data_IF_801870481458
#
_entry.id   IF_801870481458
#
_cell.length_a   1.000
_cell.length_b   1.000
_cell.length_c   1.000
_cell.angle_alpha   90.00
_cell.angle_beta   90.00
_cell.angle_gamma   90.00
#
_symmetry.space_group_name_H-M   'P 1'
#
loop_
_entity.id
_entity.type
_entity.pdbx_description
1 polymer ?
#
# COMPACT_ATOMS: atom_id res chain seq x y z
N UNK A 1 15.33 -12.83 -0.43
CA UNK A 1 14.62 -11.59 -1.05
C UNK A 1 14.46 -10.98 -2.38
N UNK A 2 13.83 -10.80 -2.48
CA UNK A 2 13.17 -10.25 -4.02
C UNK A 2 12.63 -9.02 -4.08
N UNK A 3 12.52 -8.48 -5.42
CA UNK A 3 11.39 -7.46 -5.90
C UNK A 3 10.36 -7.87 -6.55
N UNK A 4 8.97 -7.92 -6.58
CA UNK A 4 7.94 -8.46 -7.06
C UNK A 4 7.04 -6.96 -7.81
N UNK A 5 6.88 -6.75 -8.87
CA UNK A 5 6.39 -6.27 -10.12
C UNK A 5 4.65 -6.39 -10.14
N UNK A 6 3.55 -6.17 -9.34
CA UNK A 6 2.40 -6.35 -9.94
C UNK A 6 1.92 -5.51 -10.99
N UNK A 7 0.72 -6.84 -11.45
CA UNK A 7 0.24 -5.67 -12.78
C UNK A 7 -0.39 -4.66 -12.49
N UNK A 8 -0.54 -4.19 -11.29
CA UNK A 8 -1.27 -2.76 -11.21
C UNK A 8 -0.59 -1.78 -11.01
N UNK A 9 1.03 -1.92 -11.20
CA UNK A 9 1.98 -1.24 -11.12
C UNK A 9 2.60 -1.03 -9.45
N UNK A 10 2.07 -1.69 -8.81
CA UNK A 10 2.48 -1.55 -7.30
C UNK A 10 3.72 -3.05 -7.15
N UNK A 11 4.54 -2.48 -6.23
CA UNK A 11 6.16 -2.60 -6.63
C UNK A 11 6.44 -3.21 -4.83
N UNK A 12 6.45 -4.43 -5.04
CA UNK A 12 7.07 -5.09 -3.57
C UNK A 12 8.59 -5.39 -3.26
N UNK A 13 9.18 -5.43 -1.95
CA UNK A 13 10.54 -5.58 -2.04
C UNK A 13 10.43 -6.29 -0.34
N UNK A 14 10.74 -7.46 -0.96
CA UNK A 14 11.29 -8.46 0.03
C UNK A 14 12.72 -8.54 0.36
N UNK A 15 13.27 -8.27 1.62
CA UNK A 15 14.47 -7.77 1.92
C UNK A 15 15.26 -9.38 1.87
N UNK A 16 16.71 -9.52 2.04
CA UNK A 16 16.73 -11.38 2.21
C UNK A 16 16.36 -11.67 3.86
N UNK A 17 16.28 -12.59 3.63
CA UNK A 17 15.96 -13.04 5.39
C UNK A 17 14.21 -12.93 5.96
N UNK A 18 13.75 -12.50 4.80
CA UNK A 18 12.09 -11.76 5.10
C UNK A 18 11.53 -12.83 5.69
N UNK A 19 11.42 -13.96 5.39
CA UNK A 19 10.59 -15.41 6.14
C UNK A 19 11.72 -16.41 5.65
N UNK A 20 11.49 -17.45 6.74
CA UNK A 20 12.26 -18.60 6.94
C UNK A 20 12.20 -19.86 5.86
N UNK A 21 10.99 -19.42 5.53
CA UNK A 21 10.30 -20.61 4.77
C UNK A 21 9.72 -19.57 3.29
N UNK A 22 9.71 -20.73 2.52
CA UNK A 22 9.08 -19.44 0.65
C UNK A 22 7.72 -19.77 1.32
N UNK A 23 6.78 -18.36 0.68
CA UNK A 23 5.62 -17.69 1.52
C UNK A 23 5.26 -17.16 -0.16
N UNK A 24 4.02 -17.68 -0.53
CA UNK A 24 3.16 -17.42 -1.93
C UNK A 24 2.50 -16.47 -1.37
N UNK A 25 2.28 -15.04 -1.74
CA UNK A 25 1.30 -14.31 -2.13
C UNK A 25 0.93 -13.79 -3.60
N UNK A 26 -0.45 -13.62 -2.79
CA UNK A 26 -1.53 -13.65 -3.73
C UNK A 26 -1.84 -12.46 -3.44
N UNK A 27 -2.29 -11.31 -4.56
CA UNK A 27 -3.34 -9.90 -4.56
C UNK A 27 -4.37 -9.89 -5.33
N UNK A 28 -4.88 -9.30 -4.75
CA UNK A 28 -6.29 -8.45 -5.46
C UNK A 28 -6.51 -7.10 -5.68
N UNK A 29 -7.06 -6.29 -6.51
CA UNK A 29 -7.60 -5.03 -6.39
C UNK A 29 -8.70 -5.10 -5.88
N UNK A 30 -9.10 -4.18 -4.74
CA UNK A 30 -10.72 -4.25 -4.20
C UNK A 30 -10.66 -2.89 -4.34
N UNK A 31 -12.08 -2.78 -5.08
CA UNK A 31 -12.95 -1.27 -5.58
C UNK A 31 -13.17 -0.60 -3.89
N UNK A 32 -12.70 0.42 -3.43
CA UNK A 32 -13.14 0.91 -2.30
C UNK A 32 -14.61 0.55 -1.88
N UNK A 33 -15.25 -0.09 -1.27
CA UNK A 33 -16.34 -0.26 -0.56
C UNK A 33 -16.77 0.89 0.48
N UNK A 34 -18.03 1.81 0.46
CA UNK A 34 -17.93 2.86 1.34
C UNK A 34 -18.07 2.11 2.53
N UNK A 35 -18.59 1.21 2.81
CA UNK A 35 -18.57 0.16 4.35
C UNK A 35 -17.21 -0.02 4.84
N UNK A 36 -16.31 -0.38 3.76
CA UNK A 36 -14.61 -0.68 4.72
C UNK A 36 -13.94 0.57 4.30
N UNK A 37 -14.16 1.68 3.56
CA UNK A 37 -13.46 2.33 3.52
C UNK A 37 -13.95 4.04 3.86
N UNK A 38 -13.32 4.35 5.28
CA UNK A 38 -14.10 5.57 5.93
C UNK A 38 -13.41 6.55 5.99
N UNK A 39 -13.55 7.52 4.86
CA UNK A 39 -12.94 8.75 4.82
C UNK A 39 -13.66 9.53 5.33
N UNK A 40 -13.15 10.71 6.13
CA UNK A 40 -13.10 11.73 6.70
C UNK A 40 -13.91 13.00 5.54
N UNK A 41 -14.64 13.72 6.06
CA UNK A 41 -15.26 14.84 5.11
C UNK A 41 -14.54 15.49 4.03
N UNK A 42 -13.07 15.62 4.51
CA UNK A 42 -11.99 16.03 3.25
C UNK A 42 -10.81 14.93 2.87
N UNK A 43 -10.98 14.09 3.36
CA UNK A 43 -10.50 12.83 2.84
C UNK A 43 -10.09 12.04 1.21
N UNK A 44 -9.09 12.34 0.66
CA UNK A 44 -9.80 12.06 -1.01
C UNK A 44 -9.03 10.40 -1.27
N UNK A 45 -9.68 9.67 -1.36
CA UNK A 45 -8.84 8.42 -2.08
C UNK A 45 -8.08 8.32 -3.28
N UNK A 46 -6.79 7.86 -3.06
CA UNK A 46 -6.27 8.28 -4.41
C UNK A 46 -5.71 7.00 -5.07
N UNK A 47 -6.22 5.59 -4.22
CA UNK A 47 -5.71 4.63 -5.23
C UNK A 47 -6.47 3.65 -4.93
N UNK A 48 -6.91 2.43 -5.58
CA UNK A 48 -7.74 1.25 -5.43
C UNK A 48 -7.37 0.95 -4.09
N UNK A 49 -7.95 0.00 -3.33
CA UNK A 49 -7.16 -0.97 -2.58
C UNK A 49 -6.73 -2.13 -2.85
N UNK A 50 -5.91 -2.39 -2.24
CA UNK A 50 -5.07 -3.62 -2.10
C UNK A 50 -5.13 -4.67 -1.13
N UNK A 51 -5.56 -5.59 -1.64
CA UNK A 51 -5.84 -6.97 -0.93
C UNK A 51 -4.25 -7.93 -0.71
N UNK A 52 -3.51 -8.21 -0.13
CA UNK A 52 -2.48 -8.89 -0.02
C UNK A 52 -2.62 -10.50 1.06
N UNK A 53 -3.02 -11.77 -0.02
CA UNK A 53 -3.22 -12.83 0.94
C UNK A 53 -1.77 -13.61 1.09
N UNK A 54 -1.58 -14.70 1.28
CA UNK A 54 -2.59 -14.66 3.23
C UNK A 54 -2.56 -13.37 3.87
N UNK A 55 -3.44 -13.35 5.12
CA UNK A 55 -3.46 -12.42 6.29
C UNK A 55 -2.58 -12.86 7.23
N UNK A 56 -1.93 -11.91 7.96
CA UNK A 56 -1.53 -12.54 9.38
C UNK A 56 0.03 -12.66 8.95
N UNK A 57 0.64 -13.00 7.90
CA UNK A 57 2.15 -13.25 7.59
C UNK A 57 2.72 -12.43 8.03
N UNK A 58 3.51 -12.90 9.41
CA UNK A 58 5.04 -11.97 10.40
C UNK A 58 6.11 -12.43 9.64
N UNK A 59 6.41 -11.39 8.84
CA UNK A 59 8.11 -10.89 8.46
C UNK A 59 9.31 -11.04 9.01
N UNK A 60 10.59 -11.29 9.34
CA UNK A 60 11.68 -11.14 9.97
C UNK A 60 12.00 -9.71 10.15
N UNK A 61 11.44 -9.17 8.58
CA UNK A 61 12.49 -8.09 8.00
C UNK A 61 11.56 -6.95 7.62
N UNK A 62 11.65 -5.61 7.52
CA UNK A 62 10.77 -4.75 6.85
C UNK A 62 10.52 -5.02 5.58
N UNK A 63 9.55 -4.81 5.37
CA UNK A 63 9.07 -5.18 3.82
C UNK A 63 8.43 -4.32 3.36
N UNK A 64 8.65 -3.32 1.83
CA UNK A 64 8.51 -2.12 1.68
C UNK A 64 7.43 -2.32 0.36
N UNK A 65 6.33 -1.90 0.11
CA UNK A 65 5.07 -1.37 -0.77
C UNK A 65 5.52 0.06 -1.12
N UNK A 66 5.03 -0.07 -2.49
CA UNK A 66 5.20 0.86 -3.34
C UNK A 66 3.71 1.24 -3.91
N UNK A 67 3.36 2.02 -3.96
CA UNK A 67 1.15 1.99 -4.26
C UNK A 67 1.62 3.42 -4.75
N UNK A 68 1.67 3.36 -6.64
CA UNK A 68 1.05 4.18 -7.35
C UNK A 68 -0.32 4.70 -6.80
N UNK A 69 -0.69 6.18 -6.89
CA UNK A 69 -1.30 6.98 -7.14
C UNK A 69 -1.83 8.17 -7.92
N UNK A 70 -3.10 8.19 -8.09
CA UNK A 70 -3.58 9.12 -8.87
C UNK A 70 -3.32 11.07 -8.41
N UNK A 71 -2.86 11.71 -8.55
CA UNK A 71 -2.26 12.88 -8.03
C UNK A 71 -2.97 13.69 -8.48
N UNK A 72 -3.75 14.91 -7.76
CA UNK A 72 -4.57 15.89 -7.75
C UNK A 72 -3.57 16.70 -7.97
N UNK A 73 -3.89 18.06 -8.95
CA UNK A 73 -3.49 19.14 -9.24
C UNK A 73 -3.06 20.20 -7.70
N UNK A 74 -3.69 19.98 -6.63
CA UNK A 74 -4.02 20.71 -5.43
C UNK A 74 -3.39 19.83 -4.31
N UNK A 75 -2.72 18.99 -4.41
CA UNK A 75 -1.74 18.01 -3.05
C UNK A 75 -1.08 18.89 -2.24
N UNK A 76 -1.01 20.28 -2.82
CA UNK A 76 0.57 20.57 -2.20
C UNK A 76 0.11 21.08 -0.78
N UNK A 77 -0.89 21.10 -0.11
CA UNK A 77 -0.83 21.58 1.44
C UNK A 77 -2.23 20.25 2.03
N UNK A 78 -2.01 18.97 1.12
CA UNK A 78 -2.25 18.31 2.24
C UNK A 78 -1.08 16.54 2.39
N UNK A 79 -1.74 16.17 3.92
CA UNK A 79 -0.81 15.06 4.01
C UNK A 79 -0.88 13.86 3.25
N UNK A 80 -0.46 13.25 2.59
CA UNK A 80 -0.87 11.57 1.97
C UNK A 80 -0.26 10.40 2.86
N UNK A 81 -1.31 9.61 3.28
CA UNK A 81 -1.61 8.65 4.19
C UNK A 81 -1.61 7.42 3.48
N UNK A 82 -1.05 6.40 3.43
CA UNK A 82 -1.43 4.95 2.95
C UNK A 82 -1.77 4.44 4.70
N UNK A 83 -3.29 3.59 4.36
CA UNK A 83 -4.19 2.90 5.40
C UNK A 83 -4.26 1.44 5.12
N UNK A 84 -4.21 0.77 6.01
CA UNK A 84 -4.45 -0.74 6.31
C UNK A 84 -5.30 -0.91 7.43
N UNK A 85 -6.37 -1.80 7.12
CA UNK A 85 -7.17 -2.60 7.49
C UNK A 85 -7.02 -3.96 7.84
N UNK A 86 -6.97 -4.46 9.22
CA UNK A 86 -6.71 -5.73 9.71
C UNK A 86 -7.53 -6.88 10.02
N UNK A 87 -9.09 -6.13 9.73
CA UNK A 87 -10.12 -6.85 9.36
C UNK A 87 -11.05 -6.38 10.94
N UNK A 88 -10.63 -5.24 11.78
CA UNK A 88 -11.51 -4.98 12.37
C UNK A 88 -11.24 -3.75 12.67
N UNK A 89 -10.26 -2.84 12.59
CA UNK A 89 -10.00 -1.98 12.22
C UNK A 89 -9.06 -0.75 11.15
N UNK A 90 -9.50 0.32 10.59
CA UNK A 90 -8.08 0.75 9.84
C UNK A 90 -7.00 1.52 10.74
N UNK A 91 -5.96 1.37 10.47
CA UNK A 91 -4.78 2.58 11.12
C UNK A 91 -4.02 2.82 9.56
N UNK A 92 -3.10 4.02 10.17
CA UNK A 92 -2.18 4.48 9.02
C UNK A 92 -1.11 4.09 9.10
N UNK A 93 0.05 3.53 7.84
CA UNK A 93 1.06 3.18 7.71
C UNK A 93 2.32 4.27 7.97
N UNK A 94 3.48 3.94 8.18
CA UNK A 94 4.47 5.61 7.69
C UNK A 94 4.44 5.48 6.34
N UNK A 95 4.09 6.49 5.82
CA UNK A 95 4.29 6.69 4.75
C UNK A 95 4.89 7.92 4.03
N UNK A 96 5.94 7.70 3.12
CA UNK A 96 6.50 8.40 2.02
C UNK A 96 6.50 8.10 1.02
N UNK A 97 6.35 10.08 0.21
CA UNK A 97 6.00 9.84 -1.10
C UNK A 97 7.24 9.71 -2.00
N UNK A 98 7.33 9.81 -2.78
CA UNK A 98 8.15 9.43 -4.36
C UNK A 98 7.34 10.52 -5.26
N UNK A 99 7.89 10.97 -6.03
CA UNK A 99 7.95 11.59 -7.42
C UNK A 99 8.76 11.61 -8.00
N UNK A 100 8.59 11.03 -9.29
CA UNK A 100 9.76 10.91 -10.58
C UNK A 100 8.77 11.20 -11.91
N UNK A 101 9.19 12.63 -12.24
CA UNK A 101 8.26 13.37 -13.12
C UNK A 101 7.44 13.18 -12.71
N UNK A 102 5.94 13.13 -13.91
CA UNK A 102 4.53 12.98 -13.57
C UNK A 102 4.18 11.34 -13.24
N UNK A 103 4.98 10.75 -12.68
CA UNK A 103 4.53 8.98 -11.78
C UNK A 103 4.90 9.50 -10.40
N UNK A 104 3.74 9.46 -9.74
CA UNK A 104 3.56 9.46 -8.13
C UNK A 104 3.40 7.97 -7.08
N UNK A 105 3.94 7.92 -6.55
CA UNK A 105 4.20 6.81 -5.71
C UNK A 105 4.56 7.25 -4.11
N UNK A 106 3.31 6.32 -3.17
CA UNK A 106 3.54 5.93 -1.78
C UNK A 106 4.50 5.00 -1.73
N UNK A 107 5.22 4.98 -0.71
CA UNK A 107 5.85 3.62 0.27
C UNK A 107 5.11 3.61 1.65
N UNK A 108 4.86 2.87 1.85
CA UNK A 108 5.06 2.00 3.00
C UNK A 108 5.56 0.67 3.66
N UNK A 109 5.25 0.57 4.90
CA UNK A 109 6.08 -0.66 5.34
C UNK A 109 5.10 -1.83 6.65
#
# INVERSE_FOLDING_TARGET
GCRAFLACGIQLRFPRSATTTPVTIHFQKRSPDPHWVKLKHHDILLSEALELQPHGIHFHQEVRIWIPYASPHSLNDRELIVRTFDGHKWSDLRTRVKCKGKKHSACCS
#
